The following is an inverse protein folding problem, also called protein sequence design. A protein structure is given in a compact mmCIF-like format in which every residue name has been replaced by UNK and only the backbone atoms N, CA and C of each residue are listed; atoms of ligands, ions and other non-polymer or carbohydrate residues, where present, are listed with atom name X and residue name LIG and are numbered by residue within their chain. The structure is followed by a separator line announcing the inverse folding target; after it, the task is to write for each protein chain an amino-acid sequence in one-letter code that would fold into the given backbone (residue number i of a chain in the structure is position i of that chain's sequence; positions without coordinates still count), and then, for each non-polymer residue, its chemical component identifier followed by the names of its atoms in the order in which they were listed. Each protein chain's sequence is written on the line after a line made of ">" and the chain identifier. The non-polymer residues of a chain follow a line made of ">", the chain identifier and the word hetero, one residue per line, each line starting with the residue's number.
data_IF_438906188081
#
_entry.id   IF_438906188081
#
_cell.length_a   1.000
_cell.length_b   1.000
_cell.length_c   1.000
_cell.angle_alpha   90.00
_cell.angle_beta   90.00
_cell.angle_gamma   90.00
#
_symmetry.space_group_name_H-M   'P 1'
#
loop_
_entity.id
_entity.type
_entity.pdbx_description
1 polymer ?
#
# COMPACT_ATOMS: atom_id res chain seq x y z
N UNK A 1 6.31 12.67 -13.84
CA UNK A 1 6.82 12.69 -12.43
C UNK A 1 5.80 13.61 -11.73
N UNK A 2 6.43 13.39 -9.92
CA UNK A 2 5.50 14.03 -9.44
C UNK A 2 6.66 15.24 -9.38
N UNK A 3 5.61 16.32 -9.07
CA UNK A 3 6.66 17.87 -8.62
C UNK A 3 6.80 18.03 -7.54
N UNK A 4 5.91 17.77 -6.47
CA UNK A 4 5.61 17.95 -5.50
C UNK A 4 5.36 16.59 -4.21
N UNK A 5 5.85 16.90 -3.16
CA UNK A 5 5.62 16.08 -2.20
C UNK A 5 5.36 16.77 -0.89
N UNK A 6 4.48 15.80 0.40
CA UNK A 6 4.02 16.51 1.59
C UNK A 6 5.02 15.76 2.08
N UNK A 7 6.06 16.28 2.83
CA UNK A 7 7.01 16.19 3.87
C UNK A 7 7.50 16.75 4.89
N UNK A 8 8.04 16.21 5.40
CA UNK A 8 8.41 16.20 7.54
C UNK A 8 7.21 18.01 7.67
N UNK A 9 5.69 17.52 6.88
CA UNK A 9 4.87 19.05 7.75
C UNK A 9 4.71 19.88 6.39
N UNK A 10 5.62 20.02 5.59
CA UNK A 10 5.68 20.80 4.15
C UNK A 10 5.18 20.14 2.83
N UNK A 11 5.01 21.08 2.24
CA UNK A 11 4.55 20.80 0.59
C UNK A 11 5.95 21.23 -0.15
N UNK A 12 6.88 20.24 -0.34
CA UNK A 12 8.27 20.56 -1.21
C UNK A 12 7.95 20.27 -2.16
N UNK A 13 9.49 20.89 -3.10
CA UNK A 13 9.27 19.54 -4.45
C UNK A 13 10.19 18.32 -4.22
N UNK A 14 9.47 17.60 -5.15
CA UNK A 14 9.97 16.40 -4.93
C UNK A 14 11.21 15.81 -4.75
N UNK A 15 12.10 16.64 -5.53
CA UNK A 15 13.59 16.55 -5.33
C UNK A 15 14.39 16.44 -3.70
N UNK A 16 13.22 17.54 -3.11
CA UNK A 16 13.56 17.64 -1.64
C UNK A 16 12.94 16.95 -0.67
N UNK A 17 12.73 16.15 -1.16
CA UNK A 17 12.05 14.94 -0.59
C UNK A 17 12.81 13.53 -0.02
N UNK A 18 13.98 13.45 0.75
CA UNK A 18 14.96 12.98 1.14
C UNK A 18 14.86 12.47 2.08
N UNK A 19 15.81 11.13 2.40
CA UNK A 19 16.05 10.66 3.83
C UNK A 19 17.20 10.10 3.98
N UNK A 20 17.72 9.83 4.81
CA UNK A 20 19.37 9.99 5.40
C UNK A 20 19.37 8.22 5.27
N UNK A 21 20.20 7.76 4.66
CA UNK A 21 20.74 6.62 4.60
C UNK A 21 20.72 5.49 6.07
N UNK A 22 20.95 6.48 7.07
CA UNK A 22 20.95 5.82 8.47
C UNK A 22 19.43 5.90 8.67
N UNK A 23 18.26 6.64 8.41
CA UNK A 23 17.16 6.61 8.91
C UNK A 23 16.28 5.38 8.67
N UNK A 24 15.79 5.15 10.40
CA UNK A 24 15.90 3.70 10.78
C UNK A 24 14.86 3.26 10.31
N UNK A 25 13.75 3.65 9.57
CA UNK A 25 12.67 2.76 8.28
C UNK A 25 13.26 2.34 7.00
N UNK A 26 14.65 3.12 6.68
CA UNK A 26 15.52 2.45 5.92
C UNK A 26 15.68 1.17 6.10
N UNK A 27 16.83 1.20 6.94
CA UNK A 27 17.08 0.15 7.49
C UNK A 27 16.28 -0.95 8.08
N UNK A 28 15.26 -1.38 8.68
CA UNK A 28 14.40 -2.04 9.32
C UNK A 28 12.80 -2.05 8.27
N UNK A 29 12.80 -1.85 7.53
CA UNK A 29 11.58 -1.62 7.48
C UNK A 29 10.04 -0.99 8.00
N UNK A 30 10.34 -0.20 9.07
CA UNK A 30 9.57 0.01 10.01
C UNK A 30 9.00 1.41 9.54
N UNK A 31 7.84 1.02 8.55
CA UNK A 31 6.94 2.42 8.15
C UNK A 31 5.88 1.58 8.07
N UNK A 32 4.73 2.10 7.62
CA UNK A 32 3.40 1.79 7.30
C UNK A 32 2.81 2.65 5.96
N UNK A 33 2.20 2.35 4.91
CA UNK A 33 1.55 3.16 4.03
C UNK A 33 0.48 2.81 3.47
N UNK A 34 0.19 3.47 2.29
CA UNK A 34 -1.26 2.80 2.16
C UNK A 34 -0.83 3.18 0.29
N UNK A 35 -2.08 2.77 -0.85
CA UNK A 35 -2.50 2.86 -2.10
C UNK A 35 -3.22 3.37 -2.46
N UNK A 36 -3.70 4.28 -2.41
CA UNK A 36 -4.99 5.54 -3.19
C UNK A 36 -4.90 5.81 -4.64
N UNK A 37 -5.92 5.46 -5.41
CA UNK A 37 -6.61 5.95 -6.04
C UNK A 37 -7.22 7.11 -6.55
N UNK A 38 -7.02 7.77 -8.02
CA UNK A 38 -7.58 8.96 -7.74
C UNK A 38 -7.71 8.50 -9.37
N UNK A 39 -8.73 9.12 -9.60
CA UNK A 39 -9.81 8.27 -11.34
C UNK A 39 -10.07 9.89 -11.36
N UNK A 40 -9.74 10.28 -13.02
CA UNK A 40 -9.68 11.45 -14.06
C UNK A 40 -10.99 10.94 -14.59
N UNK A 41 -12.17 12.21 -14.29
CA UNK A 41 -13.29 12.14 -14.92
C UNK A 41 -13.11 13.43 -15.96
N UNK A 42 -13.21 12.86 -17.16
CA UNK A 42 -12.78 14.17 -18.53
C UNK A 42 -13.92 15.41 -18.62
N UNK A 43 -15.13 14.68 -18.23
CA UNK A 43 -16.88 15.18 -18.12
C UNK A 43 -16.77 16.27 -17.57
N UNK A 44 -16.65 15.90 -16.21
CA UNK A 44 -16.44 16.76 -14.94
C UNK A 44 -15.63 17.32 -14.42
N UNK A 45 -13.89 17.58 -15.49
CA UNK A 45 -12.97 18.62 -15.57
C UNK A 45 -12.39 17.65 -14.07
N UNK A 46 -12.02 16.78 -12.75
CA UNK A 46 -12.34 16.53 -11.73
C UNK A 46 -11.69 15.39 -11.60
N UNK A 47 -10.72 14.96 -10.38
CA UNK A 47 -10.37 13.77 -10.20
C UNK A 47 -10.98 13.22 -8.40
N UNK A 48 -11.30 11.96 -8.64
CA UNK A 48 -12.30 11.44 -7.75
C UNK A 48 -11.73 10.55 -7.20
N UNK A 49 -11.08 10.47 -5.63
CA UNK A 49 -10.16 9.82 -5.00
C UNK A 49 -10.93 8.68 -4.27
N UNK A 50 -10.97 7.67 -4.42
CA UNK A 50 -12.05 6.63 -4.04
C UNK A 50 -11.73 5.97 -2.70
N UNK A 51 -12.28 6.35 -1.29
CA UNK A 51 -12.69 6.12 -0.23
C UNK A 51 -11.53 6.71 0.56
N UNK A 52 -11.59 8.03 0.37
CA UNK A 52 -10.23 8.13 0.88
C UNK A 52 -9.79 8.10 2.44
N UNK A 53 -11.34 8.71 3.12
CA UNK A 53 -11.14 8.64 5.00
C UNK A 53 -10.57 7.67 5.16
N UNK A 54 -11.39 6.39 4.57
CA UNK A 54 -11.47 5.13 4.75
C UNK A 54 -9.76 4.69 4.87
N UNK A 55 -9.03 5.17 3.58
CA UNK A 55 -7.62 4.80 3.50
C UNK A 55 -6.43 5.46 4.77
N UNK A 56 -7.25 6.64 5.08
CA UNK A 56 -6.27 7.44 6.41
C UNK A 56 -6.90 6.60 7.35
N UNK A 57 -7.82 6.08 7.79
CA UNK A 57 -8.37 5.41 9.23
C UNK A 57 -7.48 4.20 9.26
N UNK A 58 -7.27 3.25 8.21
CA UNK A 58 -5.97 2.24 7.95
C UNK A 58 -5.14 2.81 8.06
N UNK A 59 -4.50 3.48 7.71
CA UNK A 59 -2.81 3.92 7.73
C UNK A 59 -3.17 4.15 9.37
N UNK A 60 -3.61 4.70 9.95
CA UNK A 60 -3.38 4.89 11.44
C UNK A 60 -3.55 3.68 12.11
N UNK A 61 -4.08 2.75 12.18
CA UNK A 61 -4.63 1.45 12.45
C UNK A 61 -3.24 1.10 12.44
N UNK A 62 -2.45 0.91 10.99
CA UNK A 62 -1.29 0.16 10.76
C UNK A 62 -0.17 0.67 11.69
N UNK A 63 -0.37 2.36 11.84
CA UNK A 63 0.89 2.82 12.62
C UNK A 63 0.47 2.08 13.76
N UNK A 64 -0.69 1.97 14.67
CA UNK A 64 -0.71 1.58 15.85
C UNK A 64 0.26 0.72 16.33
N UNK A 65 0.34 -0.39 15.34
CA UNK A 65 1.40 -2.07 15.44
C UNK A 65 2.21 -1.56 15.08
N UNK A 66 3.26 -0.94 14.35
CA UNK A 66 4.41 0.19 14.97
C UNK A 66 4.75 1.17 16.15
N UNK A 67 3.77 1.50 16.56
CA UNK A 67 4.03 2.35 17.60
C UNK A 67 4.23 3.80 17.08
N UNK A 68 3.85 3.95 15.89
CA UNK A 68 3.95 5.38 14.77
C UNK A 68 2.84 6.25 15.30
N UNK A 69 3.10 7.71 15.84
CA UNK A 69 2.42 8.60 16.28
C UNK A 69 1.94 9.35 14.42
N UNK A 70 1.00 9.32 14.17
CA UNK A 70 0.74 10.82 13.33
C UNK A 70 0.11 11.94 14.15
N UNK A 71 0.92 12.83 13.68
CA UNK A 71 -0.13 14.10 14.29
C UNK A 71 -1.17 14.90 13.87
N UNK A 72 -1.54 14.19 12.53
CA UNK A 72 -2.56 14.72 11.85
C UNK A 72 -3.71 13.33 11.73
N UNK A 73 -4.77 14.17 11.87
CA UNK A 73 -6.06 13.23 11.90
C UNK A 73 -6.52 12.65 10.57
N UNK A 74 -6.95 11.26 10.38
CA UNK A 74 -8.01 11.12 9.14
C UNK A 74 -8.27 12.19 7.94
N UNK A 75 -8.89 13.20 8.51
CA UNK A 75 -9.19 13.91 7.80
C UNK A 75 -8.51 15.27 7.70
N UNK A 76 -7.84 15.70 8.49
CA UNK A 76 -6.30 16.69 7.68
C UNK A 76 -5.48 15.75 6.64
N UNK A 77 -5.44 14.64 7.05
CA UNK A 77 -4.67 13.74 5.98
C UNK A 77 -5.29 13.82 4.48
N UNK A 78 -6.85 13.77 4.95
CA UNK A 78 -7.56 14.08 3.41
C UNK A 78 -7.34 15.31 2.79
N UNK A 79 -7.42 16.00 3.60
CA UNK A 79 -7.47 17.68 3.42
C UNK A 79 -5.74 18.08 2.47
N UNK A 80 -4.86 17.60 3.33
CA UNK A 80 -3.42 17.41 2.79
C UNK A 80 -3.21 16.41 1.45
N UNK A 81 -3.95 15.54 1.33
CA UNK A 81 -3.70 15.12 0.16
C UNK A 81 -4.78 15.82 -0.98
N UNK A 82 -6.03 16.30 -1.14
CA UNK A 82 -6.48 17.32 -1.58
C UNK A 82 -5.32 18.08 -2.02
N UNK A 83 -5.19 19.14 -1.20
CA UNK A 83 -4.09 20.09 -2.03
C UNK A 83 -2.70 19.90 -2.61
N UNK A 84 -2.22 18.28 -2.15
CA UNK A 84 -1.72 18.04 -3.06
C UNK A 84 -1.64 17.72 -4.20
N UNK A 85 -3.05 17.19 -4.54
CA UNK A 85 -3.01 16.69 -6.37
C UNK A 85 -3.85 17.88 -6.89
N UNK A 86 -3.91 19.11 -6.27
CA UNK A 86 -4.39 20.46 -6.69
C UNK A 86 -2.92 21.14 -7.20
N UNK A 87 -1.72 20.81 -6.33
CA UNK A 87 -0.66 21.13 -7.08
C UNK A 87 0.21 20.41 -7.35
N UNK A 88 -0.29 19.20 -8.03
CA UNK A 88 0.18 18.52 -8.81
C UNK A 88 -0.19 18.46 -10.34
N UNK A 89 -1.85 18.99 -10.10
CA UNK A 89 -2.42 19.91 -10.90
C UNK A 89 -2.70 18.22 -12.38
N UNK A 90 -2.74 16.91 -12.10
CA UNK A 90 -2.79 15.69 -12.88
C UNK A 90 -4.46 16.32 -13.73
N UNK A 91 -4.83 15.90 -14.78
CA UNK A 91 -5.77 15.41 -15.47
C UNK A 91 -5.84 13.98 -15.76
N UNK A 92 -5.66 13.13 -15.54
CA UNK A 92 -5.16 11.74 -15.71
C UNK A 92 -5.21 10.52 -14.42
N UNK A 93 -5.56 9.49 -14.73
CA UNK A 93 -5.37 8.60 -13.24
C UNK A 93 -4.40 8.31 -12.55
N UNK A 94 -4.31 8.73 -10.87
CA UNK A 94 -2.91 8.60 -10.47
C UNK A 94 -3.33 8.02 -9.64
N UNK A 95 -2.05 7.65 -8.70
CA UNK A 95 -1.39 6.99 -7.14
C UNK A 95 -1.44 7.62 -6.32
N UNK A 96 -1.26 7.40 -5.48
CA UNK A 96 -0.97 8.09 -4.02
C UNK A 96 -0.64 7.43 -2.87
N UNK A 97 0.77 7.74 -2.67
CA UNK A 97 1.54 6.83 -1.71
C UNK A 97 1.67 7.82 -0.19
N UNK A 98 0.74 7.46 0.69
CA UNK A 98 1.31 7.88 1.82
C UNK A 98 2.25 6.77 2.45
N UNK A 99 3.08 7.46 3.15
CA UNK A 99 4.05 6.98 4.21
C UNK A 99 4.29 7.39 5.77
N UNK A 100 3.62 6.33 6.32
CA UNK A 100 4.34 6.97 8.06
C UNK A 100 5.55 6.20 8.02
N UNK A 101 6.58 6.73 8.92
CA UNK A 101 7.77 5.61 9.10
C UNK A 101 8.69 6.50 10.45
N UNK A 102 9.11 5.40 10.89
CA UNK A 102 10.13 5.50 11.95
C UNK A 102 11.61 6.54 11.05
N UNK A 103 12.01 7.78 12.09
CA UNK A 103 12.73 8.50 10.54
C UNK A 103 14.01 8.78 11.33
N UNK A 104 14.62 8.64 13.15
CA UNK A 104 15.63 8.70 13.62
C UNK A 104 16.93 8.04 12.73
N UNK A 105 18.16 8.61 12.69
CA UNK A 105 19.20 8.24 12.19
C UNK A 105 20.23 7.49 13.07
N UNK A 106 19.68 5.97 13.35
CA UNK A 106 20.36 5.61 14.37
C UNK A 106 20.01 3.93 14.07
N UNK A 107 21.17 2.97 14.45
CA UNK A 107 21.14 1.74 14.67
C UNK A 107 20.94 0.87 15.69
N UNK A 108 19.65 0.16 15.42
CA UNK A 108 19.41 -0.33 16.48
C UNK A 108 17.51 -0.83 16.61
N UNK A 109 16.67 -2.51 16.61
CA UNK A 109 15.95 -2.72 16.28
C UNK A 109 14.87 -2.22 17.22
N UNK A 110 14.50 -1.33 17.75
CA UNK A 110 13.59 -1.00 18.20
C UNK A 110 12.26 -0.47 17.95
N UNK A 111 10.86 -0.14 18.12
CA UNK A 111 9.64 0.60 17.76
C UNK A 111 9.63 1.86 18.62
N UNK A 112 9.73 1.91 20.34
CA UNK A 112 9.39 2.85 20.92
C UNK A 112 10.79 3.85 20.80
N UNK A 113 10.04 5.07 21.13
CA UNK A 113 11.28 5.84 22.01
C UNK A 113 11.95 6.12 20.09
N UNK A 114 11.48 6.40 19.62
CA UNK A 114 12.03 7.29 17.87
C UNK A 114 10.99 8.19 17.34
N UNK A 115 11.16 8.88 16.57
CA UNK A 115 10.78 9.94 16.03
C UNK A 115 9.78 9.85 14.95
N UNK A 116 8.69 9.72 14.77
CA UNK A 116 8.03 9.50 13.71
C UNK A 116 7.53 10.80 12.57
N UNK A 117 7.71 10.11 11.52
CA UNK A 117 7.61 11.10 10.42
C UNK A 117 6.40 10.84 9.26
N UNK A 118 5.87 11.46 8.09
CA UNK A 118 5.24 11.25 7.84
C UNK A 118 5.33 12.14 6.08
N UNK A 119 5.30 11.54 5.04
CA UNK A 119 5.87 11.70 3.65
C UNK A 119 4.29 11.38 2.79
N UNK A 120 3.82 12.42 1.60
CA UNK A 120 3.00 11.59 1.04
C UNK A 120 3.58 12.31 -0.33
N UNK A 121 3.40 11.51 -1.53
CA UNK A 121 3.61 11.92 -3.29
C UNK A 121 2.52 11.28 -3.75
N UNK A 122 2.18 11.69 -5.24
CA UNK A 122 1.16 11.24 -6.10
C UNK A 122 1.81 11.23 -7.32
N UNK A 123 1.54 10.46 -8.45
CA UNK A 123 2.04 10.06 -9.76
C UNK A 123 0.97 9.69 -11.02
N UNK A 124 1.35 10.05 -11.58
CA UNK A 124 0.48 9.21 -12.68
C UNK A 124 0.80 7.75 -12.70
N UNK A 125 -0.92 7.19 -13.07
CA UNK A 125 -0.41 5.75 -12.98
C UNK A 125 -1.66 5.28 -13.56
N UNK A 126 -1.58 4.63 -14.75
CA UNK A 126 -2.70 4.11 -15.52
C UNK A 126 -2.43 2.46 -15.14
N UNK A 127 -3.81 1.62 -16.23
CA UNK A 127 -3.86 0.43 -15.49
C UNK A 127 -2.69 -0.94 -15.42
N UNK A 128 -3.08 -1.36 -14.12
CA UNK A 128 -1.92 -2.11 -13.47
C UNK A 128 -1.52 -3.06 -14.54
N UNK A 129 -2.54 -4.10 -15.16
CA UNK A 129 -2.64 -5.11 -15.81
C UNK A 129 -2.65 -4.85 -17.08
N UNK A 130 -2.02 -4.65 -18.42
CA UNK A 130 -2.50 -5.04 -20.00
C UNK A 130 -2.73 -5.82 -20.31
N UNK A 131 -4.08 -5.54 -20.64
CA UNK A 131 -4.76 -7.14 -21.28
C UNK A 131 -6.36 -7.14 -20.56
N UNK A 132 -6.84 -7.20 -21.46
CA UNK A 132 -8.58 -7.76 -21.65
C UNK A 132 -8.92 -8.95 -21.52
N UNK A 133 -8.12 -9.72 -21.85
CA UNK A 133 -8.26 -11.91 -21.53
C UNK A 133 -7.93 -12.26 -20.48
N UNK A 134 -7.33 -11.65 -19.67
CA UNK A 134 -7.03 -12.24 -18.29
C UNK A 134 -5.73 -12.30 -18.22
N UNK A 135 -5.20 -12.44 -16.70
CA UNK A 135 -3.65 -12.48 -16.92
C UNK A 135 -3.44 -14.51 -16.02
N UNK A 136 -2.18 -14.60 -16.98
CA UNK A 136 -1.38 -15.99 -16.55
C UNK A 136 -1.00 -15.87 -15.15
N UNK A 137 -1.14 -16.44 -14.20
CA UNK A 137 -0.94 -16.45 -12.89
C UNK A 137 -0.17 -17.92 -12.72
N UNK A 138 0.51 -17.83 -11.42
CA UNK A 138 1.24 -19.26 -10.97
C UNK A 138 1.17 -18.96 -9.37
N UNK A 139 0.89 -20.19 -8.77
CA UNK A 139 1.26 -20.47 -6.96
C UNK A 139 2.89 -20.25 -7.08
N UNK A 140 2.82 -19.24 -6.13
CA UNK A 140 3.93 -18.67 -5.46
C UNK A 140 5.16 -19.82 -4.54
N UNK A 141 6.12 -19.87 -4.82
CA UNK A 141 7.20 -20.75 -4.08
C UNK A 141 7.22 -20.26 -2.32
N UNK A 142 7.12 -18.97 -2.28
CA UNK A 142 6.96 -17.96 -1.52
C UNK A 142 5.11 -18.54 -0.47
N UNK A 143 5.79 -18.41 0.80
CA UNK A 143 4.66 -18.49 1.52
C UNK A 143 4.13 -17.11 2.20
N UNK A 144 2.83 -16.86 2.48
CA UNK A 144 2.51 -15.82 3.36
C UNK A 144 3.43 -15.60 4.43
N UNK A 145 4.05 -14.51 4.80
CA UNK A 145 4.57 -14.26 6.33
C UNK A 145 2.91 -14.65 6.91
N UNK A 146 3.50 -15.42 8.08
CA UNK A 146 2.70 -15.35 9.24
C UNK A 146 2.22 -13.99 10.18
N UNK A 147 0.65 -14.16 10.55
CA UNK A 147 0.40 -13.06 11.07
C UNK A 147 1.06 -13.09 12.67
N UNK A 148 1.46 -14.02 12.91
CA UNK A 148 2.46 -13.39 14.13
C UNK A 148 3.76 -13.37 14.27
N UNK A 149 4.06 -13.45 13.15
CA UNK A 149 5.53 -13.08 13.00
C UNK A 149 5.93 -11.39 11.98
N UNK A 150 4.71 -11.18 10.99
CA UNK A 150 4.31 -9.94 10.69
C UNK A 150 2.65 -9.38 11.04
N UNK A 151 2.57 -8.34 11.16
CA UNK A 151 1.11 -8.41 11.46
C UNK A 151 0.37 -8.12 9.89
N UNK A 152 -0.03 -9.51 9.27
CA UNK A 152 -0.79 -8.67 8.25
C UNK A 152 -2.01 -7.94 7.79
N UNK A 153 -2.67 -7.49 8.88
CA UNK A 153 -3.19 -6.51 8.97
C UNK A 153 -3.02 -5.07 8.82
N UNK A 154 -2.00 -5.06 9.14
CA UNK A 154 -0.88 -3.57 9.22
C UNK A 154 -0.36 -3.85 7.69
N UNK A 155 -0.20 -2.23 6.87
CA UNK A 155 0.56 -1.91 6.16
C UNK A 155 1.46 -1.96 5.96
N UNK A 156 3.15 -2.84 6.19
CA UNK A 156 3.93 -2.43 6.97
C UNK A 156 5.19 -2.68 5.75
N UNK A 157 5.86 -1.23 5.27
CA UNK A 157 6.94 -1.32 4.38
C UNK A 157 8.05 -2.66 3.74
N UNK A 158 8.33 -3.02 5.20
CA UNK A 158 9.40 -4.18 5.04
C UNK A 158 8.27 -5.86 4.94
N UNK A 159 7.10 -5.63 5.03
CA UNK A 159 6.79 -6.91 5.19
C UNK A 159 6.50 -7.25 3.35
N UNK A 160 6.78 -6.14 2.14
CA UNK A 160 6.94 -6.32 0.63
C UNK A 160 7.36 -6.53 0.38
N UNK A 161 8.77 -7.33 1.09
CA UNK A 161 9.64 -8.54 0.65
C UNK A 161 9.43 -9.48 0.09
N UNK A 162 8.19 -10.31 1.31
CA UNK A 162 7.64 -11.47 0.45
C UNK A 162 6.95 -11.12 -0.68
N UNK A 163 6.07 -10.16 -0.94
CA UNK A 163 5.14 -9.45 -2.14
C UNK A 163 6.08 -9.82 -3.14
N UNK A 164 7.18 -8.97 -3.02
CA UNK A 164 8.57 -8.64 -3.76
C UNK A 164 9.32 -9.96 -4.32
N UNK A 165 9.49 -10.88 -3.61
CA UNK A 165 9.58 -12.05 -3.81
C UNK A 165 8.61 -13.10 -4.85
N UNK A 166 7.69 -12.80 -4.25
CA UNK A 166 6.40 -13.65 -4.71
C UNK A 166 6.36 -13.98 -6.41
N UNK A 167 6.29 -12.03 -6.83
CA UNK A 167 6.06 -11.39 -7.60
C UNK A 167 7.42 -11.66 -8.93
N UNK A 168 8.33 -11.39 -8.25
CA UNK A 168 9.47 -11.34 -9.18
C UNK A 168 9.80 -13.12 -9.53
N UNK A 169 9.44 -14.17 -9.02
CA UNK A 169 9.43 -15.59 -9.58
C UNK A 169 8.33 -15.75 -10.38
N UNK A 170 7.22 -14.91 -10.28
CA UNK A 170 6.33 -15.16 -11.34
C UNK A 170 6.80 -14.34 -12.47
N UNK A 171 7.08 -13.40 -12.71
CA UNK A 171 7.65 -12.73 -13.72
C UNK A 171 8.76 -13.63 -14.71
N UNK A 172 9.57 -13.97 -13.77
CA UNK A 172 10.47 -15.25 -14.03
C UNK A 172 10.39 -16.67 -14.67
N UNK A 173 9.12 -17.23 -14.10
CA UNK A 173 8.49 -18.09 -14.77
C UNK A 173 7.84 -17.69 -16.30
N UNK A 174 7.19 -16.67 -16.38
CA UNK A 174 6.65 -15.90 -17.75
C UNK A 174 5.30 -15.52 -17.36
N UNK A 175 5.06 -15.31 -15.84
CA UNK A 175 3.79 -15.12 -15.98
C UNK A 175 3.32 -14.03 -15.12
N UNK A 176 2.22 -13.57 -15.65
CA UNK A 176 2.00 -11.76 -15.17
C UNK A 176 1.70 -11.79 -13.53
N UNK A 177 1.11 -13.14 -13.10
CA UNK A 177 1.34 -12.53 -11.09
C UNK A 177 1.32 -14.01 -10.56
N UNK A 178 1.43 -14.09 -9.23
CA UNK A 178 1.62 -14.86 -8.32
C UNK A 178 0.06 -15.27 -7.18
N UNK A 179 0.29 -16.25 -6.86
CA UNK A 179 -0.95 -16.64 -6.07
C UNK A 179 -0.27 -17.06 -4.99
N UNK A 180 -0.39 -16.51 -3.91
CA UNK A 180 0.79 -16.74 -2.57
C UNK A 180 -0.32 -17.56 -1.63
N UNK A 181 0.18 -18.79 -1.32
CA UNK A 181 -0.79 -19.43 0.07
C UNK A 181 -0.55 -19.08 1.51
N UNK A 182 -0.89 -19.31 1.95
CA UNK A 182 -0.41 -19.19 3.95
C UNK A 182 0.18 -20.43 4.25
N UNK A 183 0.87 -20.63 5.19
CA UNK A 183 1.58 -22.10 5.85
C UNK A 183 1.25 -22.81 5.72
N UNK A 184 -0.42 -23.20 6.47
CA UNK A 184 -1.50 -24.34 5.77
C UNK A 184 -1.59 -25.07 4.32
N UNK A 185 -1.22 -24.49 3.19
CA UNK A 185 -1.37 -24.27 1.98
C UNK A 185 -2.93 -23.47 1.76
N UNK A 186 -3.79 -22.86 2.19
CA UNK A 186 -4.66 -22.18 1.59
C UNK A 186 -4.74 -20.94 1.11
N UNK A 187 -5.12 -20.56 0.01
CA UNK A 187 -4.90 -19.30 -1.04
C UNK A 187 -4.98 -18.09 -0.17
N UNK A 188 -4.18 -16.97 0.31
CA UNK A 188 -3.98 -16.06 0.74
C UNK A 188 -4.45 -14.74 -0.03
N UNK A 189 -3.46 -14.29 -0.85
CA UNK A 189 -3.54 -13.07 -1.82
C UNK A 189 -3.14 -13.51 -3.47
N UNK A 190 -3.34 -12.60 -3.93
CA UNK A 190 -2.68 -12.51 -5.21
C UNK A 190 -2.07 -11.34 -5.22
N UNK A 191 -0.61 -11.52 -5.29
CA UNK A 191 0.22 -10.17 -5.16
C UNK A 191 -0.19 -9.06 -6.51
N UNK A 192 -0.33 -8.04 -6.44
CA UNK A 192 -0.88 -7.27 -4.97
C UNK A 192 -2.53 -7.18 -4.90
N UNK A 193 -3.19 -7.64 -5.28
CA UNK A 193 -4.88 -7.80 -5.66
C UNK A 193 -5.40 -9.04 -4.37
N UNK A 194 -6.43 -8.74 -4.36
CA UNK A 194 -7.03 -9.48 -3.45
C UNK A 194 -8.02 -10.62 -4.75
N UNK A 195 -7.60 -11.88 -4.25
CA UNK A 195 -7.98 -13.19 -5.29
C UNK A 195 -9.40 -12.76 -5.12
N UNK A 196 -10.89 -13.01 -6.05
CA UNK A 196 -11.90 -12.93 -5.79
C UNK A 196 -12.35 -14.34 -6.04
N UNK A 197 -13.20 -15.40 -5.99
CA UNK A 197 -13.21 -16.59 -6.32
C UNK A 197 -15.05 -16.70 -7.09
N UNK A 198 -15.37 -16.56 -8.62
CA UNK A 198 -17.17 -16.59 -8.81
C UNK A 198 -16.91 -18.30 -8.56
N UNK A 199 -17.52 -18.56 -7.43
CA UNK A 199 -17.91 -19.83 -6.94
C UNK A 199 -19.68 -19.70 -7.91
N UNK A 200 -19.31 -21.04 -8.78
CA UNK A 200 -20.56 -21.33 -9.46
C UNK A 200 -21.78 -21.83 -8.09
N UNK A 201 -23.12 -21.84 -8.44
CA UNK A 201 -24.04 -21.68 -7.48
C UNK A 201 -23.83 -22.87 -6.65
N UNK A 202 -23.09 -24.11 -6.60
CA UNK A 202 -22.94 -25.85 -5.57
C UNK A 202 -21.65 -25.02 -4.47
N UNK A 203 -21.10 -24.46 -4.59
CA UNK A 203 -19.93 -24.14 -3.56
C UNK A 203 -20.12 -23.29 -2.51
N UNK A 204 -20.02 -23.84 -1.53
CA UNK A 204 -20.37 -22.54 -0.25
C UNK A 204 -19.47 -21.55 -0.25
N UNK A 205 -19.70 -20.33 0.18
CA UNK A 205 -17.86 -19.60 -0.33
C UNK A 205 -17.11 -20.22 1.23
N UNK A 206 -16.04 -20.42 1.07
CA UNK A 206 -14.77 -21.13 2.52
C UNK A 206 -14.45 -19.70 2.54
N UNK A 207 -14.65 -19.36 3.94
CA UNK A 207 -13.92 -18.41 4.85
C UNK A 207 -12.86 -18.39 4.89
N UNK A 208 -12.21 -17.17 4.51
CA UNK A 208 -10.81 -16.95 4.19
C UNK A 208 -10.11 -17.00 5.49
N UNK A 209 -9.12 -17.59 6.10
CA UNK A 209 -8.49 -17.43 6.90
C UNK A 209 -7.65 -16.43 7.43
N UNK A 210 -7.92 -15.87 8.87
CA UNK A 210 -7.85 -14.93 9.39
C UNK A 210 -6.78 -13.88 9.15
N UNK A 211 -5.48 -14.64 8.17
CA UNK A 211 -4.46 -14.48 7.74
C UNK A 211 -4.31 -13.34 6.83
N UNK A 212 -5.77 -13.15 5.85
CA UNK A 212 -5.94 -12.63 5.23
C UNK A 212 -6.01 -11.20 5.08
N UNK A 213 -4.97 -10.18 4.04
CA UNK A 213 -5.67 -8.51 4.55
C UNK A 213 -7.19 -8.31 3.84
N UNK A 214 -8.19 -7.53 4.39
CA UNK A 214 -9.68 -7.59 4.18
C UNK A 214 -8.96 -6.16 3.59
N UNK A 215 -9.09 -6.49 1.92
CA UNK A 215 -9.36 -5.53 1.15
C UNK A 215 -10.81 -5.07 1.29
N UNK A 216 -11.06 -3.66 1.17
CA UNK A 216 -12.57 -2.94 1.72
C UNK A 216 -12.83 -3.91 0.48
N UNK A 217 -14.44 -4.35 0.35
CA UNK A 217 -15.15 -4.61 -1.15
C UNK A 217 -15.52 -3.95 -1.87
N UNK A 218 -15.22 -3.87 -3.03
CA UNK A 218 -15.59 -3.08 -4.35
C UNK A 218 -16.67 -2.76 -4.20
N UNK A 219 -18.02 -2.02 -3.84
CA UNK A 219 -19.26 -2.24 -4.02
C UNK A 219 -18.97 -1.69 -5.92
N UNK A 220 -20.45 -2.37 -6.56
CA UNK A 220 -21.14 -1.81 -7.81
C UNK A 220 -21.57 -0.69 -7.44
#
# INVERSE_FOLDING_TARGET
>A
MPKYAFFKGNFVPIENAKVSIMTHAFNYGTGCFEGIRAYWNADENQLFVFRLLEHFQRLHRSCKILHIRLPYSPEELSDLLVELLRREGYREDCYIRPIAYKADEIIGVRLHNLTDEFAMFATPFGRYIEGELGARVMISPWRRVDDNAIPARAKITGSYINSALSKTAAAMAGCDEAIVLTHDGHVSEAVPRTCSWCATANSSPRRLPTTSWKASPARR
#
